data_IF_994078444576
#
_entry.id   IF_994078444576
#
_cell.length_a   1.000
_cell.length_b   1.000
_cell.length_c   1.000
_cell.angle_alpha   90.00
_cell.angle_beta   90.00
_cell.angle_gamma   90.00
#
_symmetry.space_group_name_H-M   'P 1'
#
loop_
_entity.id
_entity.type
_entity.pdbx_description
1 polymer ?
#
# COMPACT_ATOMS: atom_id res chain seq x y z
N UNK A 1 8.42 6.83 -27.61
CA UNK A 1 7.37 6.28 -26.65
C UNK A 1 6.42 6.43 -26.01
N UNK A 2 5.60 5.75 -25.73
CA UNK A 2 4.16 5.71 -24.70
C UNK A 2 3.89 5.72 -24.01
N UNK A 3 3.06 6.07 -22.73
CA UNK A 3 2.46 5.73 -21.34
C UNK A 3 1.85 4.24 -21.33
N UNK A 4 2.08 3.76 -22.19
CA UNK A 4 1.61 2.06 -22.85
C UNK A 4 2.41 1.32 -22.68
N UNK A 5 3.56 1.72 -22.57
CA UNK A 5 4.93 0.73 -22.80
C UNK A 5 5.44 0.39 -20.68
N UNK A 6 5.38 1.29 -19.89
CA UNK A 6 5.01 1.15 -18.87
C UNK A 6 4.44 0.72 -17.83
N UNK A 7 4.66 -0.22 -17.00
CA UNK A 7 3.85 -0.78 -15.95
C UNK A 7 4.44 -0.36 -14.13
N UNK A 8 3.07 0.48 -13.73
CA UNK A 8 3.55 0.78 -12.11
C UNK A 8 3.48 -0.68 -11.29
N UNK A 9 5.13 -0.67 -11.40
CA UNK A 9 5.41 -1.78 -10.56
C UNK A 9 5.65 -2.04 -8.95
N UNK A 10 5.64 -0.51 -8.26
CA UNK A 10 5.36 -0.30 -6.58
C UNK A 10 5.03 1.01 -6.99
N UNK A 11 4.56 1.13 -6.16
CA UNK A 11 3.39 2.56 -5.43
C UNK A 11 3.38 2.69 -3.53
N UNK A 12 3.49 4.15 -3.33
CA UNK A 12 3.22 4.61 -1.85
C UNK A 12 2.08 5.57 -2.16
N UNK A 13 0.93 5.43 -1.74
CA UNK A 13 -0.11 6.67 -1.58
C UNK A 13 0.52 7.90 -0.52
N UNK A 14 0.59 9.09 -0.96
CA UNK A 14 0.80 10.18 -0.08
C UNK A 14 -0.25 10.53 0.46
N UNK A 15 0.72 11.10 1.80
CA UNK A 15 0.13 11.74 2.97
C UNK A 15 0.29 12.91 2.81
N UNK A 16 -0.02 13.81 3.98
CA UNK A 16 0.56 15.25 4.44
C UNK A 16 1.77 15.25 5.46
N UNK A 17 2.80 15.80 5.41
CA UNK A 17 3.33 15.74 6.27
C UNK A 17 2.66 15.61 7.59
N UNK A 18 3.27 15.27 8.91
CA UNK A 18 2.55 14.23 10.24
C UNK A 18 3.72 14.32 10.96
N UNK A 19 3.57 14.27 12.33
CA UNK A 19 4.32 13.47 13.06
C UNK A 19 4.18 11.81 13.32
N UNK A 20 3.13 11.52 12.62
CA UNK A 20 3.24 9.92 12.20
C UNK A 20 2.71 9.37 13.97
N UNK A 21 3.27 7.66 13.23
CA UNK A 21 3.21 6.80 14.43
C UNK A 21 4.92 6.63 14.92
N UNK A 22 5.84 6.72 14.28
CA UNK A 22 7.18 6.77 14.30
C UNK A 22 8.12 7.84 13.84
N UNK A 23 9.25 7.88 14.65
CA UNK A 23 10.13 9.09 14.35
C UNK A 23 10.49 9.38 12.41
N UNK A 24 9.93 10.08 12.29
CA UNK A 24 9.74 10.74 10.84
C UNK A 24 10.46 12.61 10.30
N UNK A 25 10.88 11.98 8.98
CA UNK A 25 11.52 13.80 8.54
C UNK A 25 10.57 14.38 7.81
N UNK A 26 9.22 14.18 8.26
CA UNK A 26 8.40 14.84 6.90
C UNK A 26 7.62 16.61 7.31
N UNK A 27 7.70 16.86 8.34
CA UNK A 27 7.65 17.76 8.80
C UNK A 27 8.77 18.88 8.78
N UNK A 28 10.19 17.99 9.57
CA UNK A 28 11.37 18.77 9.03
C UNK A 28 11.77 19.17 7.66
N UNK A 29 11.40 18.30 6.71
CA UNK A 29 12.11 18.06 5.76
C UNK A 29 13.13 17.91 5.42
N UNK A 30 14.11 18.55 4.44
CA UNK A 30 15.51 17.82 3.77
C UNK A 30 15.89 19.41 3.49
N UNK A 31 17.23 19.72 3.61
CA UNK A 31 18.17 20.34 3.03
C UNK A 31 19.86 20.05 3.55
N UNK A 32 20.78 20.08 1.96
CA UNK A 32 21.67 19.28 2.18
C UNK A 32 21.80 18.16 2.44
N UNK A 33 20.88 17.14 1.89
CA UNK A 33 20.87 16.15 2.65
C UNK A 33 20.25 15.01 0.93
N UNK A 34 20.74 13.34 1.15
CA UNK A 34 20.55 12.78 0.58
C UNK A 34 19.67 12.01 1.18
N UNK A 35 18.09 11.17 0.20
CA UNK A 35 17.46 10.52 1.29
C UNK A 35 17.36 9.23 0.06
N UNK A 36 17.74 7.75 0.55
CA UNK A 36 17.62 6.74 0.50
C UNK A 36 16.89 5.75 0.69
N UNK A 37 15.77 5.32 -0.22
CA UNK A 37 14.64 4.64 0.30
C UNK A 37 14.35 2.80 -0.78
N UNK A 38 14.40 2.46 0.19
CA UNK A 38 14.69 0.94 -0.69
C UNK A 38 13.19 0.51 -0.85
N UNK A 39 12.58 -0.10 -2.56
CA UNK A 39 11.48 -0.33 -2.41
C UNK A 39 11.49 -1.97 -3.34
N UNK A 40 10.72 -2.58 -2.94
CA UNK A 40 10.07 -3.95 -3.43
C UNK A 40 9.57 -3.61 -4.70
N UNK A 41 9.83 -4.26 -5.99
CA UNK A 41 8.92 -4.43 -7.33
C UNK A 41 8.60 -5.17 -7.71
N UNK A 42 7.18 -5.31 -8.11
CA UNK A 42 6.12 -6.51 -8.23
C UNK A 42 6.35 -7.12 -9.53
N UNK A 43 6.60 -6.23 -10.82
CA UNK A 43 7.33 -6.13 -11.53
C UNK A 43 8.17 -5.71 -12.42
N UNK A 44 9.13 -7.02 -13.26
CA UNK A 44 10.79 -7.13 -13.61
C UNK A 44 10.28 -6.08 -14.61
N UNK A 45 11.94 -5.25 -15.49
CA UNK A 45 12.11 -4.93 -17.05
C UNK A 45 13.61 -4.66 -16.98
N UNK A 46 14.06 -4.08 -18.12
CA UNK A 46 15.03 -3.75 -18.84
C UNK A 46 15.30 -2.24 -18.22
N UNK A 47 14.31 -1.26 -18.28
CA UNK A 47 14.41 0.00 -17.44
C UNK A 47 13.31 0.68 -16.61
N UNK A 48 13.71 1.33 -15.66
CA UNK A 48 13.14 1.83 -14.96
C UNK A 48 12.46 3.53 -15.24
N UNK A 49 11.40 3.71 -14.51
CA UNK A 49 11.28 5.71 -14.37
C UNK A 49 10.32 5.52 -12.58
N UNK A 50 10.91 6.61 -12.15
CA UNK A 50 10.30 6.73 -10.89
C UNK A 50 9.15 7.99 -10.75
N UNK A 51 8.04 8.01 -10.36
CA UNK A 51 7.79 9.19 -10.12
C UNK A 51 7.66 9.87 -8.89
N UNK A 52 7.54 10.84 -8.63
CA UNK A 52 8.07 12.15 -7.48
C UNK A 52 6.44 12.53 -7.07
N UNK A 53 6.11 12.82 -6.31
CA UNK A 53 4.91 13.67 -6.09
C UNK A 53 5.45 14.53 -4.35
N UNK A 54 4.67 15.39 -5.39
CA UNK A 54 4.88 17.22 -4.28
C UNK A 54 3.51 17.47 -3.69
N UNK A 55 2.70 16.37 -3.70
CA UNK A 55 0.84 16.70 -3.72
C UNK A 55 0.56 17.36 -2.58
N UNK A 56 1.32 17.48 -1.25
CA UNK A 56 1.05 18.33 -0.04
C UNK A 56 2.13 19.34 0.00
N UNK A 57 3.52 19.71 -1.13
CA UNK A 57 3.78 20.84 -0.71
C UNK A 57 3.22 21.85 -1.21
N UNK A 58 3.84 23.46 -0.50
CA UNK A 58 3.31 24.75 -0.72
C UNK A 58 4.10 25.53 -1.99
N UNK A 59 5.65 25.06 -1.73
CA UNK A 59 6.82 26.08 -2.93
C UNK A 59 7.24 24.24 -3.50
N UNK A 60 7.64 25.08 -4.65
CA UNK A 60 8.37 24.10 -5.83
C UNK A 60 9.23 23.25 -4.60
N UNK A 61 9.28 22.42 -5.14
CA UNK A 61 10.49 21.52 -4.43
C UNK A 61 11.31 21.04 -5.32
N UNK A 62 12.75 21.75 -4.89
CA UNK A 62 14.00 21.58 -6.24
C UNK A 62 14.80 19.91 -5.57
N UNK A 63 14.62 19.45 -6.91
CA UNK A 63 15.79 18.42 -6.44
C UNK A 63 16.51 18.71 -7.19
N UNK A 64 17.81 18.44 -6.67
CA UNK A 64 18.98 18.05 -7.68
C UNK A 64 19.64 17.10 -7.64
N UNK A 65 19.28 16.04 -7.82
CA UNK A 65 19.44 14.66 -8.31
C UNK A 65 18.71 13.66 -7.89
N UNK A 66 18.88 12.61 -8.48
CA UNK A 66 18.33 11.17 -8.62
C UNK A 66 19.22 10.05 -9.02
N UNK A 67 19.35 8.89 -8.78
CA UNK A 67 19.63 7.81 -8.61
C UNK A 67 19.40 6.52 -8.36
N UNK A 68 18.83 5.77 -9.14
CA UNK A 68 18.45 4.31 -8.86
C UNK A 68 19.53 3.14 -9.05
N UNK A 69 19.34 2.20 -8.35
CA UNK A 69 20.49 1.07 -8.45
C UNK A 69 19.37 -0.44 -7.89
N UNK A 70 20.36 -1.61 -8.26
CA UNK A 70 19.72 -2.88 -7.35
C UNK A 70 19.95 -2.49 -5.74
N UNK A 71 19.58 -3.02 -5.33
CA UNK A 71 19.63 -3.30 -3.72
C UNK A 71 20.73 -4.07 -3.12
N UNK A 72 21.34 -3.73 -2.49
CA UNK A 72 22.55 -4.72 -1.79
C UNK A 72 21.97 -5.31 -0.63
N UNK A 73 22.64 -4.54 0.65
CA UNK A 73 21.79 -4.81 1.92
C UNK A 73 22.03 -3.24 2.76
N UNK A 74 21.00 -3.23 3.60
CA UNK A 74 20.66 -1.98 4.31
C UNK A 74 20.65 -0.79 3.02
N UNK A 75 21.54 0.46 3.49
CA UNK A 75 21.48 1.45 2.20
C UNK A 75 22.47 1.10 1.43
N UNK A 76 23.30 -0.05 1.13
CA UNK A 76 24.07 -0.33 0.16
C UNK A 76 23.34 -0.74 -1.22
N UNK A 77 24.06 -0.76 -2.70
CA UNK A 77 23.75 -0.68 -3.54
C UNK A 77 24.52 -1.96 -4.06
N UNK A 78 24.23 -2.48 -5.46
CA UNK A 78 25.13 -3.36 -5.91
C UNK A 78 26.58 -2.66 -6.85
N UNK A 79 27.57 -2.71 -6.54
CA UNK A 79 28.61 -2.33 -7.42
C UNK A 79 28.15 -2.09 -8.99
N UNK A 80 28.36 -1.33 -9.92
CA UNK A 80 28.04 -1.16 -11.37
C UNK A 80 26.46 -0.65 -11.72
N UNK A 81 25.77 -1.04 -10.52
CA UNK A 81 23.99 -0.94 -10.58
C UNK A 81 23.62 0.75 -10.91
N UNK A 82 24.22 1.51 -10.44
CA UNK A 82 23.69 2.83 -10.24
C UNK A 82 23.62 3.58 -11.58
N UNK A 83 22.23 4.07 -11.93
CA UNK A 83 22.00 4.99 -12.66
C UNK A 83 21.64 6.54 -12.13
N UNK A 84 22.00 7.13 -12.74
CA UNK A 84 21.79 8.78 -12.62
C UNK A 84 20.66 9.17 -13.23
N UNK A 85 19.20 9.31 -13.11
CA UNK A 85 18.13 9.48 -13.73
C UNK A 85 18.22 11.04 -13.69
N UNK A 86 17.33 11.43 -14.67
CA UNK A 86 17.04 12.67 -15.48
C UNK A 86 15.34 12.57 -15.89
N UNK A 87 15.63 14.38 -15.86
CA UNK A 87 13.88 14.74 -16.27
C UNK A 87 13.73 15.55 -16.98
N UNK A 88 13.43 15.31 -18.14
CA UNK A 88 13.21 15.64 -19.35
C UNK A 88 14.63 16.09 -20.09
N UNK A 89 15.90 15.24 -19.84
CA UNK A 89 16.99 15.46 -20.31
C UNK A 89 18.14 16.20 -18.91
N UNK A 90 17.03 16.19 -18.20
CA UNK A 90 18.18 17.01 -17.21
C UNK A 90 18.08 16.39 -15.90
N UNK A 91 19.55 17.03 -14.87
CA UNK A 91 19.89 15.82 -13.64
C UNK A 91 18.99 16.72 -12.34
N UNK A 92 18.99 17.83 -12.96
CA UNK A 92 17.76 18.43 -11.66
C UNK A 92 16.44 19.17 -11.84
N UNK A 93 16.00 18.88 -11.11
CA UNK A 93 14.08 19.55 -11.29
C UNK A 93 13.86 19.90 -10.05
N UNK A 94 12.59 21.02 -10.96
CA UNK A 94 11.31 21.88 -9.98
C UNK A 94 10.24 21.05 -9.55
N UNK A 95 9.76 20.57 -9.05
CA UNK A 95 8.12 20.06 -9.09
C UNK A 95 7.65 21.08 -8.29
N UNK A 96 6.23 21.25 -9.05
CA UNK A 96 5.70 22.66 -9.15
C UNK A 96 4.88 22.19 -7.19
N UNK A 97 4.36 23.48 -6.40
CA UNK A 97 3.57 23.23 -5.15
C UNK A 97 2.37 22.52 -5.98
N UNK A 98 1.82 20.99 -4.99
CA UNK A 98 0.89 20.14 -5.55
C UNK A 98 1.02 19.13 -6.58
N UNK A 99 2.10 19.30 -7.01
CA UNK A 99 2.21 18.89 -8.62
C UNK A 99 3.35 17.36 -8.51
N UNK A 100 3.57 16.75 -9.52
CA UNK A 100 3.82 15.58 -9.43
C UNK A 100 4.77 15.94 -10.91
N UNK A 101 6.25 14.37 -10.94
CA UNK A 101 6.44 14.60 -12.16
C UNK A 101 7.31 13.02 -12.23
N UNK A 102 7.75 12.66 -13.44
CA UNK A 102 7.74 11.38 -13.80
C UNK A 102 9.93 11.45 -14.59
N UNK A 103 10.41 10.39 -13.76
CA UNK A 103 11.55 10.90 -14.64
C UNK A 103 12.05 10.39 -16.29
N UNK A 104 13.16 10.38 -16.70
CA UNK A 104 13.40 9.62 -18.07
C UNK A 104 13.38 8.36 -17.61
N UNK A 105 12.96 7.71 -18.65
CA UNK A 105 13.82 5.64 -18.46
C UNK A 105 15.27 5.70 -18.43
N UNK A 106 15.79 4.87 -17.03
CA UNK A 106 17.39 4.41 -17.17
C UNK A 106 17.32 2.83 -17.22
N UNK A 107 18.48 2.29 -18.12
CA UNK A 107 18.41 1.04 -17.95
C UNK A 107 19.34 0.39 -16.89
N UNK A 108 17.73 -0.36 -16.00
CA UNK A 108 18.94 -0.99 -15.01
C UNK A 108 17.76 -2.59 -15.38
N UNK A 109 18.47 -3.17 -15.22
CA UNK A 109 18.00 -4.59 -15.48
C UNK A 109 17.35 -5.24 -14.59
N UNK A 110 15.66 -5.65 -13.55
CA UNK A 110 15.07 -6.13 -12.11
C UNK A 110 14.65 -6.62 -12.66
N UNK A 111 14.25 -8.57 -11.73
CA UNK A 111 13.49 -8.99 -12.29
C UNK A 111 12.18 -8.53 -11.17
N UNK A 112 10.59 -9.14 -11.30
CA UNK A 112 9.88 -9.24 -10.18
C UNK A 112 10.16 -9.64 -8.67
N UNK A 113 10.01 -8.77 -7.91
CA UNK A 113 10.44 -9.49 -6.49
C UNK A 113 11.82 -9.05 -6.11
N UNK A 114 12.58 -8.58 -6.89
CA UNK A 114 13.75 -7.87 -6.56
C UNK A 114 13.55 -6.46 -5.84
N UNK A 115 14.13 -5.52 -4.92
CA UNK A 115 14.06 -5.01 -4.53
C UNK A 115 14.93 -3.95 -5.48
N UNK A 116 14.74 -2.61 -5.47
CA UNK A 116 15.73 -0.87 -5.98
C UNK A 116 15.53 0.12 -4.97
N UNK A 117 16.85 0.35 -4.70
CA UNK A 117 16.94 1.45 -3.98
C UNK A 117 16.90 2.70 -5.02
N UNK A 118 16.31 3.98 -4.51
CA UNK A 118 16.09 5.20 -5.53
C UNK A 118 16.82 6.08 -4.02
N UNK A 119 17.70 6.84 -4.33
CA UNK A 119 18.12 7.93 -3.85
C UNK A 119 17.52 9.45 -4.51
N UNK A 120 17.12 10.32 -3.64
CA UNK A 120 16.88 11.78 -3.78
C UNK A 120 17.90 12.48 -2.86
N UNK A 121 18.63 13.45 -3.84
CA UNK A 121 19.48 14.79 -3.11
C UNK A 121 18.73 15.99 -3.23
N UNK A 122 18.82 16.67 -1.68
CA UNK A 122 18.07 18.09 -2.27
C UNK A 122 19.09 18.83 -1.93
N UNK A 123 19.77 19.66 -2.26
CA UNK A 123 20.76 20.82 -2.18
C UNK A 123 20.13 21.70 -1.54
N UNK A 124 19.07 22.70 -2.18
CA UNK A 124 17.58 23.41 -1.19
C UNK A 124 16.79 22.47 -0.21
N UNK A 125 16.64 23.74 0.69
CA UNK A 125 15.44 23.27 1.70
C UNK A 125 13.95 23.00 1.29
N UNK A 126 13.84 21.25 1.31
CA UNK A 126 12.48 21.25 0.94
C UNK A 126 11.56 21.78 1.40
N UNK A 127 11.38 22.61 2.73
CA UNK A 127 10.18 22.78 3.78
C UNK A 127 9.78 21.05 4.40
N UNK A 128 8.01 21.00 4.79
CA UNK A 128 7.77 20.09 5.02
C UNK A 128 7.33 18.91 3.94
N UNK A 129 7.66 17.44 3.59
CA UNK A 129 7.89 16.95 2.35
C UNK A 129 6.77 16.18 2.56
N UNK A 130 6.16 15.72 1.33
CA UNK A 130 5.10 14.84 0.96
C UNK A 130 5.95 13.54 1.41
N UNK A 131 5.10 12.60 2.08
CA UNK A 131 5.70 11.47 2.60
C UNK A 131 4.33 10.18 2.43
N UNK A 132 4.82 8.95 3.44
CA UNK A 132 4.13 7.97 3.55
C UNK A 132 4.42 7.46 4.93
N UNK A 133 3.70 7.07 5.70
CA UNK A 133 4.17 6.90 7.15
C UNK A 133 4.71 5.20 7.25
N UNK A 134 3.84 4.74 6.83
CA UNK A 134 4.14 3.06 7.30
C UNK A 134 4.27 2.11 6.03
N UNK A 135 6.04 3.05 5.68
CA UNK A 135 6.50 1.99 4.67
C UNK A 135 6.75 0.35 5.08
N UNK A 136 6.62 -0.31 6.40
CA UNK A 136 7.39 -1.24 7.13
C UNK A 136 8.69 -1.91 6.00
N UNK A 137 9.19 -0.81 5.65
CA UNK A 137 10.82 -1.13 4.92
C UNK A 137 11.68 0.39 5.34
N UNK A 138 13.06 0.20 5.37
CA UNK A 138 14.00 1.12 6.01
C UNK A 138 14.27 2.06 4.77
N UNK A 139 14.16 3.52 5.13
CA UNK A 139 14.46 4.60 4.58
C UNK A 139 15.50 4.90 5.40
N UNK A 140 16.79 5.64 4.66
CA UNK A 140 18.05 6.02 4.94
C UNK A 140 17.98 7.68 4.69
N UNK A 141 18.85 8.36 5.39
CA UNK A 141 18.99 9.86 5.42
C UNK A 141 20.91 10.19 5.28
N UNK A 142 21.03 10.89 5.06
CA UNK A 142 22.71 11.42 5.02
C UNK A 142 23.05 12.82 4.71
N UNK A 143 24.12 13.34 4.99
CA UNK A 143 24.44 14.68 4.40
C UNK A 143 25.04 14.52 3.45
N UNK A 144 24.70 15.83 2.66
CA UNK A 144 25.50 15.80 1.22
C UNK A 144 24.82 14.68 0.20
N UNK A 145 25.35 15.15 -1.01
CA UNK A 145 24.98 14.34 -2.78
C UNK A 145 25.72 13.03 -2.37
N UNK A 146 25.03 11.85 -1.98
CA UNK A 146 25.47 10.62 -2.05
C UNK A 146 24.54 9.95 -3.02
N UNK A 147 24.32 10.55 -4.23
CA UNK A 147 23.46 9.56 -5.37
C UNK A 147 24.51 8.66 -5.85
N UNK A 148 25.81 8.81 -5.69
CA UNK A 148 26.71 7.71 -6.35
C UNK A 148 27.34 6.33 -5.24
N UNK A 149 27.25 7.24 -4.11
CA UNK A 149 27.40 6.06 -3.15
C UNK A 149 27.13 4.87 -3.20
N UNK A 150 27.94 3.70 -3.34
CA UNK A 150 27.28 2.86 -3.72
C UNK A 150 27.52 1.53 -2.23
N UNK A 151 28.02 2.10 -0.97
CA UNK A 151 28.49 1.04 0.38
C UNK A 151 27.27 1.67 1.08
N UNK A 152 26.52 2.58 1.22
CA UNK A 152 25.79 2.75 2.17
C UNK A 152 26.01 3.96 3.57
N UNK A 153 27.57 3.92 3.46
CA UNK A 153 28.52 4.96 4.39
C UNK A 153 28.25 5.84 5.02
N UNK A 154 27.59 6.69 3.76
CA UNK A 154 27.23 7.99 4.02
C UNK A 154 25.90 8.18 4.78
N UNK A 155 25.27 7.45 4.97
CA UNK A 155 23.82 7.48 5.44
C UNK A 155 24.06 7.01 7.19
N UNK A 156 23.64 8.29 8.10
CA UNK A 156 23.88 7.77 9.04
C UNK A 156 22.25 7.99 10.42
N UNK A 157 20.98 8.07 9.53
CA UNK A 157 19.88 7.90 9.87
C UNK A 157 18.76 7.17 9.43
N UNK A 158 18.15 6.18 9.81
CA UNK A 158 16.83 5.76 9.02
C UNK A 158 15.46 5.91 10.01
N UNK A 159 14.46 5.76 9.06
CA UNK A 159 13.28 5.75 9.84
C UNK A 159 12.67 4.61 8.79
N UNK A 160 11.45 4.46 8.78
CA UNK A 160 10.07 3.75 8.32
C UNK A 160 9.43 4.36 7.19
N UNK A 161 9.41 5.15 6.63
CA UNK A 161 8.65 6.04 6.17
C UNK A 161 9.16 6.26 4.48
N UNK A 162 8.45 6.75 3.92
CA UNK A 162 8.75 6.95 2.48
C UNK A 162 8.60 8.48 2.58
N UNK A 163 8.87 9.20 1.41
CA UNK A 163 9.19 10.66 0.73
C UNK A 163 9.50 10.83 -0.37
N UNK A 164 8.61 11.66 -1.11
CA UNK A 164 8.41 12.31 -1.68
C UNK A 164 8.39 11.17 -3.37
N UNK A 165 8.94 10.32 -3.05
CA UNK A 165 8.97 8.75 -3.86
C UNK A 165 7.41 7.96 -3.97
N UNK A 166 6.37 8.08 -5.01
CA UNK A 166 5.54 7.52 -5.01
C UNK A 166 5.07 6.43 -6.00
N UNK A 167 6.00 6.25 -6.81
CA UNK A 167 6.11 5.05 -7.95
C UNK A 167 7.34 4.66 -8.10
N UNK A 168 7.27 3.48 -8.63
CA UNK A 168 8.20 2.96 -9.55
C UNK A 168 7.99 1.92 -10.38
N UNK A 169 8.26 2.08 -11.60
CA UNK A 169 7.60 2.10 -12.93
C UNK A 169 8.54 1.08 -13.88
N UNK A 170 8.39 0.12 -14.21
CA UNK A 170 9.45 -1.16 -15.50
C UNK A 170 8.18 -0.92 -16.92
N UNK A 171 9.46 -1.20 -18.07
CA UNK A 171 8.84 -1.16 -19.02
C UNK A 171 8.24 -2.94 -19.59
N UNK A 172 7.91 -3.58 -18.21
CA UNK A 172 7.36 -4.55 -18.57
C UNK A 172 6.31 -4.58 -19.44
N UNK A 173 5.64 -3.65 -19.74
CA UNK A 173 4.40 -3.74 -20.93
C UNK A 173 3.19 -4.31 -20.39
N UNK A 174 2.98 -4.83 -18.83
CA UNK A 174 1.99 -5.45 -18.00
C UNK A 174 0.94 -4.59 -18.37
N UNK A 175 -0.21 -5.24 -18.61
CA UNK A 175 -1.86 -4.23 -18.13
C UNK A 175 -2.60 -5.16 -17.24
N UNK A 176 -2.02 -6.32 -16.29
CA UNK A 176 -2.61 -7.03 -15.40
C UNK A 176 -2.33 -6.88 -14.22
N UNK A 177 -2.22 -5.75 -13.64
CA UNK A 177 -1.80 -5.42 -12.77
C UNK A 177 -2.61 -5.33 -11.43
N UNK A 178 -2.52 -5.52 -10.35
CA UNK A 178 -3.66 -5.58 -8.95
C UNK A 178 -3.61 -4.62 -8.47
N UNK A 179 -4.62 -3.59 -8.13
CA UNK A 179 -4.33 -2.58 -7.24
C UNK A 179 -5.39 -3.31 -5.77
N UNK A 180 -4.65 -3.06 -4.86
CA UNK A 180 -4.82 -3.33 -3.06
C UNK A 180 -5.30 -1.53 -2.90
N UNK A 181 -7.05 -1.47 -2.08
CA UNK A 181 -6.79 -0.07 -1.98
C UNK A 181 -8.21 0.05 -0.74
N UNK A 182 -7.31 0.57 0.32
CA UNK A 182 -7.87 0.33 1.85
C UNK A 182 -6.98 1.30 2.81
N UNK A 183 -7.51 0.82 4.29
CA UNK A 183 -6.62 1.15 5.53
C UNK A 183 -5.64 0.41 5.67
N UNK A 184 -5.06 0.89 7.03
CA UNK A 184 -4.32 -0.01 8.28
C UNK A 184 -3.99 -1.15 7.67
N UNK A 185 -4.94 -2.36 7.39
CA UNK A 185 -5.27 -4.06 6.86
C UNK A 185 -4.76 -3.93 5.34
N UNK A 186 -4.90 -3.08 4.42
CA UNK A 186 -4.25 -2.91 3.21
C UNK A 186 -2.70 -2.84 3.02
N UNK A 187 -2.51 -1.64 4.03
CA UNK A 187 -1.04 -0.83 4.01
C UNK A 187 0.22 -1.65 4.61
N UNK A 188 -0.39 -2.76 5.58
CA UNK A 188 0.19 -4.10 5.84
C UNK A 188 0.47 -4.01 7.41
N UNK A 189 -0.43 -2.99 8.06
CA UNK A 189 0.22 -2.99 9.82
C UNK A 189 -0.12 -4.36 10.52
N UNK A 190 0.39 -4.54 11.03
CA UNK A 190 1.02 -6.18 12.36
C UNK A 190 1.87 -6.77 11.36
N UNK A 191 2.14 -6.84 9.93
CA UNK A 191 3.39 -7.63 9.26
C UNK A 191 4.45 -6.58 10.35
N UNK A 192 5.55 -8.22 9.64
CA UNK A 192 7.02 -8.23 10.42
C UNK A 192 7.62 -7.46 9.22
N UNK A 193 8.02 -6.28 9.93
CA UNK A 193 8.96 -4.89 9.17
C UNK A 193 9.91 -5.73 8.54
N UNK A 194 10.69 -5.08 7.33
CA UNK A 194 11.35 -5.30 6.61
C UNK A 194 11.29 -7.07 6.34
N UNK A 195 10.69 -7.47 6.23
CA UNK A 195 10.06 -9.08 5.95
C UNK A 195 9.52 -9.37 4.74
N UNK A 196 8.78 -8.84 3.91
CA UNK A 196 8.07 -8.24 2.69
C UNK A 196 6.92 -9.36 3.32
N UNK A 197 6.43 -9.14 4.22
CA UNK A 197 4.94 -9.73 4.57
C UNK A 197 3.71 -9.32 4.30
N UNK A 198 3.74 -8.04 3.92
CA UNK A 198 2.03 -7.67 3.69
C UNK A 198 1.29 -8.53 2.90
N UNK A 199 0.17 -9.13 2.71
CA UNK A 199 -0.70 -9.59 1.77
C UNK A 199 -0.51 -9.05 0.58
N UNK A 200 0.09 -7.73 -0.13
CA UNK A 200 0.43 -7.24 -1.29
C UNK A 200 1.94 -7.98 -2.22
N UNK A 201 3.00 -8.28 -0.90
CA UNK A 201 3.75 -8.56 -1.32
C UNK A 201 3.42 -10.00 -0.98
N UNK A 202 2.44 -11.08 -0.74
CA UNK A 202 2.05 -12.63 -0.66
C UNK A 202 1.58 -12.65 -2.26
N UNK A 203 0.78 -11.95 -2.49
CA UNK A 203 -0.30 -12.09 -3.93
C UNK A 203 0.42 -12.01 -4.86
N UNK A 204 1.73 -10.26 -4.70
CA UNK A 204 2.57 -10.32 -6.05
C UNK A 204 3.25 -11.36 -6.15
N UNK A 205 4.17 -12.33 -5.03
CA UNK A 205 4.79 -13.47 -5.22
C UNK A 205 3.88 -14.68 -5.52
N UNK A 206 2.38 -14.80 -5.18
CA UNK A 206 1.84 -15.69 -5.74
C UNK A 206 1.17 -15.96 -6.78
N UNK A 207 1.28 -14.67 -7.66
CA UNK A 207 0.26 -14.62 -8.97
C UNK A 207 1.79 -14.33 -9.56
N UNK A 208 2.46 -13.28 -9.34
CA UNK A 208 3.25 -13.20 -10.30
C UNK A 208 2.71 -12.15 -11.35
N UNK A 209 1.93 -11.54 -10.91
CA UNK A 209 1.18 -10.00 -11.22
C UNK A 209 1.68 -8.29 -10.47
N UNK A 210 1.77 -7.63 -11.13
CA UNK A 210 2.01 -6.34 -10.65
C UNK A 210 0.95 -6.68 -9.72
N UNK A 211 1.60 -5.50 -8.51
CA UNK A 211 0.34 -5.43 -7.27
C UNK A 211 0.74 -4.39 -6.73
N UNK A 212 0.01 -3.78 -6.57
CA UNK A 212 0.33 -2.06 -6.33
C UNK A 212 -0.53 -1.81 -4.55
N UNK A 213 0.25 -1.70 -3.41
CA UNK A 213 -0.60 -1.34 -2.31
C UNK A 213 -1.05 0.01 -2.10
N UNK A 214 -2.30 0.36 -2.05
CA UNK A 214 -2.70 1.64 -2.25
C UNK A 214 -3.00 1.75 -0.51
N UNK A 215 -3.05 1.50 0.39
CA UNK A 215 -3.34 1.35 1.79
C UNK A 215 -2.43 2.55 2.67
N UNK A 216 -3.40 3.32 3.38
CA UNK A 216 -2.65 4.19 4.00
C UNK A 216 -3.71 3.86 5.39
N UNK A 217 -2.57 3.43 6.68
CA UNK A 217 -3.28 3.24 7.87
C UNK A 217 -3.69 4.58 8.16
N UNK A 218 -4.87 3.66 9.32
CA UNK A 218 -6.34 4.62 9.94
C UNK A 218 -6.67 5.39 8.94
N UNK A 219 -7.23 5.32 7.32
CA UNK A 219 -7.60 5.93 6.71
C UNK A 219 -9.07 5.73 6.30
N UNK A 220 -9.84 6.99 5.99
CA UNK A 220 -11.19 6.71 6.37
C UNK A 220 -11.89 6.93 5.08
N UNK A 221 -13.04 6.30 4.49
CA UNK A 221 -13.53 5.66 3.20
C UNK A 221 -14.22 7.53 3.25
N UNK A 222 -15.19 7.97 3.95
CA UNK A 222 -15.88 9.04 3.82
C UNK A 222 -14.75 10.14 4.26
N UNK A 223 -14.43 10.67 5.33
CA UNK A 223 -13.86 11.79 5.87
C UNK A 223 -12.25 12.09 5.56
N UNK A 224 -11.69 13.23 5.17
CA UNK A 224 -10.17 13.71 5.47
C UNK A 224 -9.68 13.39 7.09
N UNK A 225 -8.64 13.11 7.09
CA UNK A 225 -7.95 13.02 8.90
C UNK A 225 -6.55 13.83 8.30
N UNK A 226 -6.42 14.43 10.16
CA UNK A 226 -4.90 15.14 9.79
C UNK A 226 -4.06 13.98 10.04
N UNK A 227 -4.54 12.76 10.03
CA UNK A 227 -2.99 11.97 10.44
C UNK A 227 -3.36 11.35 9.72
N UNK A 228 -4.38 10.50 9.01
CA UNK A 228 -4.75 9.41 8.00
C UNK A 228 -5.16 9.77 6.90
N UNK A 229 -4.42 11.26 6.19
CA UNK A 229 -4.85 11.56 4.95
C UNK A 229 -5.87 11.87 4.24
N UNK A 230 -5.88 12.20 2.78
CA UNK A 230 -7.81 12.21 2.60
C UNK A 230 -8.47 10.74 2.22
N UNK A 231 -9.86 11.28 2.55
CA UNK A 231 -10.91 10.41 2.34
C UNK A 231 -10.59 9.68 0.88
N UNK A 232 -11.03 8.31 1.36
CA UNK A 232 -10.57 6.75 0.04
C UNK A 232 -11.15 7.54 -1.25
N UNK A 233 -12.50 8.15 -1.05
CA UNK A 233 -12.99 8.50 -2.48
C UNK A 233 -12.97 9.09 -3.02
N UNK A 234 -11.79 9.92 -2.54
CA UNK A 234 -11.17 11.30 -3.29
C UNK A 234 -10.09 10.97 -3.48
N UNK A 235 -8.89 10.21 -3.54
CA UNK A 235 -7.72 9.82 -3.05
C UNK A 235 -7.44 8.42 -4.21
N UNK A 236 -8.69 7.73 -4.45
CA UNK A 236 -8.68 6.57 -5.73
C UNK A 236 -7.69 6.94 -6.70
N UNK A 237 -8.76 8.25 -7.92
CA UNK A 237 -8.24 8.12 -8.88
C UNK A 237 -6.63 8.83 -8.71
N UNK A 238 -6.26 9.37 -7.93
CA UNK A 238 -4.42 9.48 -7.66
C UNK A 238 -3.44 7.82 -7.17
N UNK A 239 -3.72 7.34 -6.59
CA UNK A 239 -3.64 6.45 -5.92
C UNK A 239 -4.24 5.03 -6.43
N UNK A 240 -4.56 4.96 -7.59
CA UNK A 240 -4.98 3.62 -8.39
C UNK A 240 -5.64 4.31 -9.74
N UNK A 241 -5.79 4.67 -10.27
CA UNK A 241 -6.65 5.25 -11.53
C UNK A 241 -5.71 5.71 -12.42
N UNK A 242 -4.89 6.87 -12.17
CA UNK A 242 -3.78 6.85 -12.61
C UNK A 242 -2.28 6.49 -12.76
N UNK A 243 -1.91 5.44 -12.03
CA UNK A 243 -1.09 4.25 -12.34
C UNK A 243 -1.37 3.53 -13.16
N UNK A 244 -0.25 2.89 -13.95
CA UNK A 244 -0.34 2.41 -15.26
C UNK A 244 -0.41 0.74 -15.29
N UNK A 245 -1.25 0.43 -16.22
CA UNK A 245 -1.21 -1.20 -16.20
C UNK A 245 -1.61 -1.83 -14.98
N UNK A 246 -2.81 -1.45 -14.71
CA UNK A 246 -3.34 -1.82 -13.53
C UNK A 246 -5.21 -2.58 -14.47
N UNK A 247 -5.61 -3.12 -13.87
CA UNK A 247 -6.65 -4.23 -14.49
C UNK A 247 -7.88 -4.52 -13.70
N UNK A 248 -7.48 -4.64 -12.40
CA UNK A 248 -8.19 -5.02 -11.01
C UNK A 248 -7.89 -4.10 -10.06
N UNK A 249 -9.39 -3.96 -9.08
CA UNK A 249 -9.01 -3.13 -7.99
C UNK A 249 -10.06 -3.93 -7.18
N UNK A 250 -8.70 -4.62 -6.09
CA UNK A 250 -9.81 -4.83 -4.34
C UNK A 250 -9.91 -3.81 -3.90
N UNK A 251 -10.87 -3.24 -2.92
CA UNK A 251 -11.33 -2.77 -2.29
C UNK A 251 -11.42 -3.48 -0.86
N UNK A 252 -10.40 -2.93 -0.01
CA UNK A 252 -11.08 -3.13 1.78
C UNK A 252 -10.97 -2.08 2.18
N UNK A 253 -11.90 -1.34 2.40
CA UNK A 253 -11.57 0.12 3.80
C UNK A 253 -13.12 0.10 4.55
N UNK A 254 -13.27 1.14 5.39
CA UNK A 254 -14.53 1.43 6.10
C UNK A 254 -14.74 0.85 7.59
N UNK A 255 -13.55 0.27 8.07
CA UNK A 255 -13.56 0.24 9.28
C UNK A 255 -12.59 1.21 10.27
N UNK A 256 -12.45 1.85 9.64
CA UNK A 256 -12.05 3.14 10.68
C UNK A 256 -13.16 4.33 10.69
N UNK A 257 -13.83 4.02 9.70
CA UNK A 257 -15.38 4.80 9.64
C UNK A 257 -16.20 4.56 10.98
N UNK A 258 -16.32 3.35 11.22
CA UNK A 258 -16.87 3.20 12.33
C UNK A 258 -16.27 2.62 13.53
N UNK A 259 -15.25 2.54 13.88
CA UNK A 259 -14.14 2.24 14.63
C UNK A 259 -14.36 3.37 15.42
N UNK A 260 -13.57 4.06 15.04
CA UNK A 260 -12.90 6.12 15.51
C UNK A 260 -14.01 5.93 16.32
N UNK A 261 -15.46 6.09 16.44
CA UNK A 261 -16.77 6.84 17.10
C UNK A 261 -16.69 5.64 17.98
N UNK A 262 -16.46 4.65 18.48
CA UNK A 262 -16.03 4.15 19.78
C UNK A 262 -15.37 4.10 20.72
N UNK A 263 -14.30 4.54 20.46
CA UNK A 263 -13.51 5.13 21.58
C UNK A 263 -13.32 6.22 22.04
N UNK A 264 -13.27 6.66 23.43
CA UNK A 264 -13.19 7.73 24.28
C UNK A 264 -12.06 7.93 23.77
N UNK A 265 -11.55 9.54 23.83
CA UNK A 265 -10.42 10.48 24.09
C UNK A 265 -8.78 9.64 23.15
N UNK A 266 -8.89 9.42 21.55
CA UNK A 266 -7.21 9.04 21.18
C UNK A 266 -7.38 10.12 20.09
N UNK A 267 -6.59 10.98 20.48
CA UNK A 267 -6.30 12.38 19.65
C UNK A 267 -6.21 12.05 17.98
N UNK A 268 -5.66 10.99 17.60
CA UNK A 268 -5.26 10.77 16.13
C UNK A 268 -6.52 10.23 15.56
N UNK A 269 -7.50 9.81 16.34
CA UNK A 269 -8.56 9.22 16.00
C UNK A 269 -9.62 10.38 15.49
N UNK A 270 -9.42 11.15 14.78
CA UNK A 270 -10.12 12.17 14.55
C UNK A 270 -10.13 12.43 12.72
N UNK A 271 -11.45 13.03 11.92
CA UNK A 271 -12.36 12.88 12.94
C UNK A 271 -13.09 11.56 13.08
N UNK A 272 -14.02 11.40 14.09
CA UNK A 272 -14.68 10.77 14.50
C UNK A 272 -16.25 10.39 14.19
N UNK A 273 -17.00 10.86 13.21
CA UNK A 273 -18.42 11.15 13.27
C UNK A 273 -18.74 9.58 13.34
N UNK A 274 -20.03 9.24 14.16
CA UNK A 274 -21.02 8.67 14.05
C UNK A 274 -21.59 8.22 12.26
N UNK A 275 -21.24 6.81 11.94
CA UNK A 275 -21.76 6.54 10.41
C UNK A 275 -21.80 5.46 10.51
N UNK A 276 -23.15 5.65 9.69
CA UNK A 276 -24.01 4.23 9.27
C UNK A 276 -23.79 3.76 8.25
N UNK A 277 -24.49 2.14 7.97
CA UNK A 277 -23.82 1.59 6.62
C UNK A 277 -24.25 1.87 5.77
N UNK A 278 -25.35 2.88 5.11
CA UNK A 278 -25.66 3.39 3.91
C UNK A 278 -24.72 4.38 3.71
N UNK A 279 -24.32 5.14 4.34
CA UNK A 279 -23.22 6.17 3.90
C UNK A 279 -22.17 5.55 3.51
N UNK A 280 -21.71 4.12 4.09
CA UNK A 280 -20.27 3.37 3.94
C UNK A 280 -20.83 2.85 2.31
N UNK A 281 -21.81 2.49 2.44
CA UNK A 281 -22.45 1.80 1.20
C UNK A 281 -22.76 2.54 -0.16
N UNK A 282 -22.86 4.08 0.03
CA UNK A 282 -22.90 5.20 -0.86
C UNK A 282 -21.38 5.22 -1.27
N UNK A 283 -20.61 5.19 -0.36
CA UNK A 283 -18.71 5.76 -0.53
C UNK A 283 -18.56 4.27 -1.44
N UNK A 284 -18.50 3.28 -1.11
CA UNK A 284 -18.15 1.89 -1.94
C UNK A 284 -18.80 2.05 -3.21
N UNK A 285 -20.09 2.31 -3.34
CA UNK A 285 -20.43 2.73 -4.68
C UNK A 285 -19.55 3.81 -5.12
N UNK A 286 -19.58 4.57 -4.67
CA UNK A 286 -18.75 5.88 -5.52
C UNK A 286 -17.50 5.42 -6.13
N UNK A 287 -16.66 4.27 -5.41
CA UNK A 287 -15.48 3.91 -5.56
C UNK A 287 -15.38 2.62 -6.83
N UNK A 288 -16.49 2.28 -7.10
CA UNK A 288 -17.04 1.00 -7.83
C UNK A 288 -17.28 1.92 -9.13
N UNK A 289 -17.85 2.97 -8.89
CA UNK A 289 -18.26 3.68 -10.16
C UNK A 289 -17.23 4.38 -10.60
N UNK A 290 -16.38 4.98 -10.02
CA UNK A 290 -14.87 5.44 -10.41
C UNK A 290 -13.97 4.39 -11.20
N UNK A 291 -13.83 3.60 -10.71
CA UNK A 291 -12.98 2.43 -10.80
C UNK A 291 -13.79 1.86 -12.39
N UNK A 292 -14.77 1.16 -12.48
CA UNK A 292 -15.68 1.06 -13.89
C UNK A 292 -15.14 1.55 -14.80
N UNK A 293 -15.93 3.63 -14.61
CA UNK A 293 -15.48 4.32 -15.21
C UNK A 293 -14.13 4.72 -15.92
N UNK A 294 -12.79 3.68 -15.62
CA UNK A 294 -11.81 3.39 -15.83
C UNK A 294 -11.36 2.39 -16.87
N UNK A 295 -12.68 1.40 -16.81
CA UNK A 295 -12.39 -0.27 -17.21
C UNK A 295 -12.16 -1.16 -16.47
N UNK A 296 -11.74 -0.91 -14.78
CA UNK A 296 -11.12 -1.98 -13.76
C UNK A 296 -12.49 -2.71 -13.61
N UNK A 297 -11.96 -4.09 -13.29
CA UNK A 297 -12.59 -4.67 -12.57
C UNK A 297 -12.54 -4.66 -11.27
N UNK A 298 -13.69 -4.78 -10.08
CA UNK A 298 -13.70 -4.19 -9.07
C UNK A 298 -14.32 -5.48 -8.38
N UNK A 299 -13.15 -5.82 -7.52
CA UNK A 299 -13.29 -7.07 -6.45
C UNK A 299 -13.59 -6.31 -4.73
N UNK A 300 -15.05 -6.40 -4.32
CA UNK A 300 -15.49 -6.08 -2.69
C UNK A 300 -14.65 -7.55 -2.10
N UNK A 301 -14.24 -6.68 -0.84
CA UNK A 301 -13.86 -7.24 0.59
C UNK A 301 -14.78 -6.97 1.81
N UNK A 302 -15.24 -8.11 2.43
CA UNK A 302 -16.18 -7.67 3.19
C UNK A 302 -14.81 -7.46 4.49
N UNK A 303 -14.89 -6.12 5.43
CA UNK A 303 -14.47 -5.87 6.49
C UNK A 303 -13.72 -7.49 7.76
N UNK A 304 -12.92 -7.72 8.24
CA UNK A 304 -12.60 -8.72 8.95
C UNK A 304 -13.03 -8.69 10.17
N UNK A 305 -13.47 -9.89 10.86
CA UNK A 305 -13.41 -9.55 12.11
C UNK A 305 -12.48 -8.79 12.93
N UNK A 306 -13.23 -8.15 13.72
CA UNK A 306 -12.40 -7.02 14.95
C UNK A 306 -13.30 -6.77 16.07
N UNK A 307 -13.95 -8.04 16.73
CA UNK A 307 -13.97 -7.94 18.01
C UNK A 307 -13.39 -8.24 18.97
N UNK A 308 -13.63 -7.42 20.06
CA UNK A 308 -12.64 -7.42 20.99
C UNK A 308 -11.63 -5.97 20.97
N UNK A 309 -11.42 -5.56 19.61
CA UNK A 309 -10.49 -4.31 19.72
C UNK A 309 -11.16 -2.83 20.27
N UNK A 310 -10.34 -1.96 20.52
CA UNK A 310 -10.57 -0.57 20.55
C UNK A 310 -11.45 -0.01 19.61
N UNK A 311 -11.48 -0.82 18.30
CA UNK A 311 -12.63 -0.69 17.44
C UNK A 311 -14.01 -1.38 17.21
N UNK A 312 -13.84 -1.97 18.35
CA UNK A 312 -15.25 -2.70 18.25
C UNK A 312 -16.39 -2.45 19.43
N UNK A 313 -17.92 -1.96 19.52
CA UNK A 313 -18.88 -1.54 20.06
C UNK A 313 -20.11 -1.70 19.22
N UNK A 314 -20.96 -1.79 20.16
CA UNK A 314 -22.55 -1.85 19.65
C UNK A 314 -22.61 -1.00 18.31
N UNK A 315 -22.29 -0.35 18.00
CA UNK A 315 -22.72 0.40 16.45
C UNK A 315 -21.91 -0.01 16.03
N UNK A 316 -20.54 -0.05 15.84
CA UNK A 316 -19.82 -0.69 14.56
C UNK A 316 -20.19 -2.15 14.66
N UNK A 317 -20.25 -3.27 15.54
CA UNK A 317 -20.85 -4.54 15.84
C UNK A 317 -21.83 -4.40 14.71
N UNK A 318 -23.09 -3.45 15.01
CA UNK A 318 -24.27 -3.37 13.79
C UNK A 318 -23.72 -3.24 12.51
N UNK A 319 -23.02 -2.13 12.05
CA UNK A 319 -22.68 -1.60 10.84
C UNK A 319 -21.85 -2.16 9.99
N UNK A 320 -20.88 -3.07 10.69
CA UNK A 320 -19.98 -3.88 10.11
C UNK A 320 -20.96 -5.27 9.83
N UNK A 321 -21.79 -5.58 10.03
CA UNK A 321 -22.86 -6.70 9.72
C UNK A 321 -23.31 -6.46 8.95
N UNK A 322 -24.34 -5.28 8.62
CA UNK A 322 -25.05 -4.24 7.69
C UNK A 322 -24.50 -4.20 6.45
N UNK A 323 -23.22 -3.90 6.64
CA UNK A 323 -22.07 -3.25 5.22
C UNK A 323 -21.49 -4.70 4.77
N UNK A 324 -21.21 -5.76 5.85
CA UNK A 324 -20.93 -7.04 4.90
C UNK A 324 -21.73 -7.71 4.50
N UNK A 325 -23.17 -7.79 4.89
CA UNK A 325 -23.96 -8.40 4.05
C UNK A 325 -24.41 -7.72 2.72
N UNK A 326 -24.09 -6.42 2.27
CA UNK A 326 -24.64 -5.54 1.71
C UNK A 326 -23.34 -5.77 0.18
N UNK A 327 -21.88 -6.17 0.93
CA UNK A 327 -20.54 -6.56 0.21
C UNK A 327 -21.34 -8.08 -0.35
N UNK A 328 -21.38 -9.18 0.44
CA UNK A 328 -21.96 -10.36 -0.08
C UNK A 328 -23.00 -10.35 -1.10
N UNK A 329 -24.25 -9.57 -0.76
CA UNK A 329 -25.51 -10.17 -1.12
C UNK A 329 -25.82 -9.13 -2.29
N UNK A 330 -25.50 -8.20 -2.47
CA UNK A 330 -25.81 -6.74 -3.36
C UNK A 330 -25.50 -7.14 -4.78
N UNK A 331 -24.81 -7.89 -5.20
CA UNK A 331 -24.32 -8.14 -6.61
C UNK A 331 -23.63 -6.81 -7.25
N UNK A 332 -22.95 -5.80 -6.33
CA UNK A 332 -22.79 -4.94 -6.98
C UNK A 332 -21.38 -4.85 -7.28
N UNK A 333 -20.18 -5.85 -6.61
CA UNK A 333 -19.09 -5.81 -6.96
C UNK A 333 -18.76 -7.25 -7.99
N UNK A 334 -18.23 -6.92 -8.99
CA UNK A 334 -17.57 -8.07 -9.84
C UNK A 334 -17.22 -9.42 -9.54
N UNK A 335 -16.73 -9.50 -8.47
CA UNK A 335 -16.22 -10.88 -6.97
C UNK A 335 -16.48 -9.78 -5.65
N UNK A 336 -16.16 -11.05 -4.82
CA UNK A 336 -16.34 -10.98 -3.44
C UNK A 336 -15.30 -11.61 -2.69
N UNK A 337 -14.33 -11.27 -1.98
CA UNK A 337 -13.68 -11.94 -0.79
C UNK A 337 -13.92 -11.63 0.70
N UNK A 338 -14.49 -12.98 0.76
CA UNK A 338 -15.50 -12.97 2.46
C UNK A 338 -13.86 -13.25 3.46
N UNK A 339 -13.25 -12.29 4.04
CA UNK A 339 -12.46 -12.20 4.85
C UNK A 339 -12.68 -12.20 5.93
N UNK A 340 -14.04 -11.79 6.76
CA UNK A 340 -15.23 -11.77 7.36
C UNK A 340 -15.26 -13.50 8.16
N UNK A 341 -15.16 -14.25 7.39
CA UNK A 341 -15.34 -15.44 7.36
C UNK A 341 -13.91 -16.31 7.10
N UNK A 342 -12.85 -15.75 6.58
CA UNK A 342 -11.68 -16.58 6.58
C UNK A 342 -11.21 -16.51 7.66
N UNK A 343 -11.21 -15.34 8.39
CA UNK A 343 -10.17 -14.90 9.26
C UNK A 343 -10.47 -14.93 10.45
N UNK A 344 -12.07 -15.49 10.80
CA UNK A 344 -12.78 -15.44 11.75
C UNK A 344 -12.77 -16.55 12.71
N UNK A 345 -12.33 -16.89 14.07
CA UNK A 345 -12.64 -17.56 15.52
C UNK A 345 -13.82 -18.66 15.39
N UNK A 346 -13.32 -19.68 14.88
CA UNK A 346 -14.41 -20.27 14.59
C UNK A 346 -15.41 -20.33 16.19
N UNK A 347 -14.92 -19.75 17.30
CA UNK A 347 -15.50 -20.22 18.58
C UNK A 347 -16.12 -19.02 18.66
N UNK A 348 -16.06 -17.81 18.02
CA UNK A 348 -16.59 -16.25 18.44
C UNK A 348 -16.52 -15.62 16.41
N UNK A 349 -17.49 -15.67 15.74
CA UNK A 349 -17.12 -14.92 14.60
C UNK A 349 -17.25 -13.81 14.05
N UNK A 350 -17.42 -12.66 15.37
CA UNK A 350 -16.56 -11.19 15.81
C UNK A 350 -14.92 -11.35 15.74
N UNK A 351 -14.66 -12.53 16.71
CA UNK A 351 -12.95 -12.38 16.65
C UNK A 351 -12.52 -12.84 15.27
N UNK A 352 -10.95 -12.23 15.73
CA UNK A 352 -9.69 -12.29 14.71
C UNK A 352 -9.63 -14.00 15.12
N UNK A 353 -9.93 -15.25 14.22
CA UNK A 353 -8.71 -16.00 15.02
C UNK A 353 -7.47 -16.36 15.36
N UNK A 354 -7.31 -16.30 16.47
CA UNK A 354 -5.40 -16.39 17.46
C UNK A 354 -4.38 -16.39 17.00
N UNK A 355 -4.72 -17.36 15.60
CA UNK A 355 -3.35 -17.64 14.82
C UNK A 355 -2.83 -16.73 13.80
N UNK A 356 -4.23 -15.67 13.45
CA UNK A 356 -3.70 -14.75 12.37
C UNK A 356 -3.58 -13.38 12.94
N UNK A 357 -4.45 -13.32 14.11
CA UNK A 357 -4.14 -11.70 15.06
C UNK A 357 -2.82 -11.51 15.57
N UNK A 358 -2.66 -10.46 15.22
CA UNK A 358 -1.32 -9.48 15.40
C UNK A 358 -0.91 -9.63 17.22
N UNK A 359 -2.16 -9.52 17.94
CA UNK A 359 -2.11 -9.28 19.69
C UNK A 359 -3.25 -7.34 19.48
N UNK A 360 -3.90 -7.64 18.22
CA UNK A 360 -4.88 -5.82 18.99
C UNK A 360 -6.36 -6.21 19.11
N UNK A 361 -6.42 -7.64 18.29
CA UNK A 361 -7.87 -8.11 17.75
C UNK A 361 -8.17 -7.59 16.76
N UNK A 362 -7.46 -6.21 15.80
CA UNK A 362 -7.93 -5.65 14.96
C UNK A 362 -7.19 -6.00 13.67
N UNK A 363 -5.58 -6.30 13.72
CA UNK A 363 -4.84 -6.10 12.45
C UNK A 363 -4.57 -7.81 12.32
N UNK A 364 -4.52 -8.41 11.12
CA UNK A 364 -4.06 -9.17 10.87
C UNK A 364 -2.34 -9.69 10.61
N UNK A 365 -1.69 -10.59 11.14
CA UNK A 365 -0.30 -10.81 11.54
C UNK A 365 -0.13 -11.51 9.48
N UNK A 366 1.55 -11.85 9.79
CA UNK A 366 2.04 -12.15 8.56
C UNK A 366 1.10 -13.37 8.26
N UNK A 367 0.98 -14.37 8.84
CA UNK A 367 -0.23 -16.19 8.85
C UNK A 367 -1.62 -15.11 8.28
N UNK A 368 -1.98 -14.58 8.67
CA UNK A 368 -3.50 -14.05 8.48
C UNK A 368 -3.63 -13.08 7.01
N UNK A 369 -2.16 -12.61 6.72
CA UNK A 369 -2.07 -11.88 5.48
C UNK A 369 -1.55 -12.89 4.59
N UNK A 370 -1.06 -14.10 4.50
CA UNK A 370 -1.03 -15.31 3.66
C UNK A 370 -2.28 -15.69 3.58
N UNK A 371 -3.40 -15.82 4.10
CA UNK A 371 -4.54 -16.19 3.98
C UNK A 371 -5.47 -15.38 3.29
N UNK A 372 -5.48 -14.07 3.55
CA UNK A 372 -6.07 -13.02 2.05
C UNK A 372 -5.14 -12.90 0.98
N UNK A 373 -4.02 -13.17 1.16
CA UNK A 373 -3.32 -12.97 -0.56
C UNK A 373 -3.78 -14.45 -1.48
N UNK A 374 -4.05 -15.79 -0.67
CA UNK A 374 -4.26 -16.74 -1.10
C UNK A 374 -5.73 -16.56 -1.64
N UNK A 375 -7.33 -15.71 -1.36
CA UNK A 375 -7.94 -15.59 -1.07
C UNK A 375 -8.39 -15.16 -2.17
N UNK A 376 -7.55 -13.75 -2.78
CA UNK A 376 -7.06 -12.78 -3.56
C UNK A 376 -7.07 -13.44 -5.11
N UNK A 377 -6.09 -14.19 -4.66
CA UNK A 377 -5.16 -14.91 -5.77
C UNK A 377 -6.28 -16.24 -6.90
N UNK A 378 -7.09 -17.41 -5.55
CA UNK A 378 -7.91 -18.09 -6.16
C UNK A 378 -9.14 -17.07 -6.77
N UNK A 379 -9.89 -16.15 -6.19
CA UNK A 379 -10.76 -15.15 -7.28
C UNK A 379 -10.45 -14.47 -8.44
N UNK A 380 -8.51 -14.18 -8.18
CA UNK A 380 -8.08 -13.83 -9.70
C UNK A 380 -7.67 -14.91 -10.84
N UNK A 381 -7.98 -16.26 -10.44
CA UNK A 381 -7.70 -16.86 -11.33
C UNK A 381 -8.94 -17.97 -11.91
N UNK A 382 -10.18 -17.58 -10.70
CA UNK A 382 -11.39 -18.57 -11.28
C UNK A 382 -12.52 -17.90 -11.98
N UNK A 383 -12.25 -16.54 -12.62
CA UNK A 383 -13.23 -16.16 -13.35
C UNK A 383 -13.66 -16.67 -14.42
N UNK A 384 -13.85 -17.84 -14.78
CA UNK A 384 -14.72 -18.32 -15.97
C UNK A 384 -15.80 -19.27 -15.65
N UNK A 385 -16.20 -19.32 -14.49
CA UNK A 385 -17.66 -19.51 -14.16
C UNK A 385 -18.56 -19.15 -13.24
N UNK A 386 -19.45 -18.55 -13.59
CA UNK A 386 -20.33 -18.22 -12.45
C UNK A 386 -21.42 -19.12 -11.59
N UNK A 387 -20.92 -19.59 -10.34
CA UNK A 387 -21.55 -20.32 -9.21
C UNK A 387 -21.46 -21.30 -9.23
N UNK A 388 -20.79 -21.79 -8.37
CA UNK A 388 -21.86 -23.22 -7.93
C UNK A 388 -22.44 -23.03 -6.59
N UNK A 389 -23.53 -22.35 -6.31
CA UNK A 389 -24.60 -22.44 -5.51
C UNK A 389 -24.29 -23.78 -4.02
N UNK A 390 -23.76 -23.67 -3.15
CA UNK A 390 -24.49 -24.54 -2.24
C UNK A 390 -23.86 -25.79 -2.41
N UNK A 391 -23.00 -26.48 -1.81
CA UNK A 391 -22.62 -27.54 -0.82
C UNK A 391 -20.85 -27.48 -0.90
N UNK A 392 -20.70 -27.48 0.64
CA UNK A 392 -19.19 -27.79 1.17
C UNK A 392 -19.04 -27.99 2.40
N UNK A 393 -19.64 -29.68 2.54
CA UNK A 393 -19.52 -30.11 4.19
C UNK A 393 -18.21 -29.92 4.60
N UNK A 394 -17.96 -29.76 6.23
CA UNK A 394 -17.06 -29.56 7.09
C UNK A 394 -15.89 -29.18 6.76
N UNK A 395 -14.15 -28.22 6.39
CA UNK A 395 -13.37 -28.00 6.16
C UNK A 395 -13.00 -29.24 6.23
N UNK A 396 -11.98 -29.83 5.59
CA UNK A 396 -10.80 -30.72 5.56
C UNK A 396 -9.72 -29.47 6.40
N UNK A 397 -9.51 -29.89 7.58
CA UNK A 397 -8.55 -29.23 8.41
C UNK A 397 -7.11 -29.71 7.47
N UNK A 398 -6.63 -28.91 6.96
CA UNK A 398 -5.23 -28.87 6.59
C UNK A 398 -4.12 -28.95 8.20
N UNK A 399 -4.01 -30.32 8.31
CA UNK A 399 -3.33 -30.95 9.16
C UNK A 399 -1.43 -30.55 9.10
N UNK A 400 -0.92 -30.15 10.43
CA UNK A 400 0.23 -29.59 10.90
C UNK A 400 1.10 -30.57 9.90
N UNK A 401 2.22 -30.06 9.13
CA UNK A 401 3.10 -31.27 8.64
C UNK A 401 4.01 -31.28 10.45
N UNK A 402 4.01 -32.68 10.82
CA UNK A 402 5.09 -32.79 11.81
C UNK A 402 6.35 -32.62 10.94
N UNK A 403 7.50 -32.22 11.74
CA UNK A 403 8.88 -32.07 11.23
C UNK A 403 10.08 -32.74 11.51
N UNK A 404 9.84 -33.70 10.24
CA UNK A 404 10.87 -34.45 10.19
C UNK A 404 12.35 -34.69 10.92
N UNK A 405 11.98 -35.75 12.27
CA UNK A 405 12.96 -35.87 13.05
C UNK A 405 14.29 -36.93 12.57
N UNK A 406 15.38 -35.90 12.63
CA UNK A 406 16.95 -36.70 12.13
C UNK A 406 17.20 -37.32 13.57
N UNK A 407 16.97 -38.82 13.08
CA UNK A 407 18.16 -39.83 13.57
C UNK A 407 18.75 -41.18 12.75
#
# INVERSE_FOLDING_TARGET
MSAADFTTAWTAAPQAPSEGFTPNWSREGFWRQSVRQVVRLTAGGGRVRIRLSNAYGTSPLHLAGASVARTASGAGVEPGSVRRLTFQGAHEVAIAARGQIVSDPAELVVAAGEPVTVTLYFEAATGPATFHAQAFTRSHRGPGDLLADVTGAGFDAVTESWYVLSAVETDAGRADGVALFGDSLTDGFGSTPGADRRWSDALARRTGRPVLNAGIGGNLLLNDSAWYGEKGVRRLARDVLDHSGVDTLVVLIGLNDIGFSETDEQPTYHPAPVVEAGELIAGHRELIRQARGRGLRVIGATLVPFGGSDHWGKHAAKVNSELNAWIRGAGEYDAVLDFQRLLADPSDPDRLHPSYDFGDHLHPNDAGYEVMAEAVAHVLDHDQDPDPAGDRGPARALAPRRPAVTA
#
